data_IF_573253138831
#
_entry.id   IF_573253138831
#
_cell.length_a   1.000
_cell.length_b   1.000
_cell.length_c   1.000
_cell.angle_alpha   90.00
_cell.angle_beta   90.00
_cell.angle_gamma   90.00
#
_symmetry.space_group_name_H-M   'P 1'
#
loop_
_entity.id
_entity.type
_entity.pdbx_description
1 polymer ?
#
# COMPACT_ATOMS: atom_id res chain seq x y z
N UNK A 1 27.25 12.85 -11.18
CA UNK A 1 27.11 13.74 -10.03
C UNK A 1 27.09 13.06 -8.99
N UNK A 2 27.62 12.76 -8.00
CA UNK A 2 27.22 12.32 -6.54
C UNK A 2 26.26 13.35 -6.03
N UNK A 3 25.40 11.98 -6.12
CA UNK A 3 24.11 12.05 -5.06
C UNK A 3 24.38 12.22 -3.52
N UNK A 4 24.35 13.81 -2.98
CA UNK A 4 24.77 14.17 -2.00
C UNK A 4 23.23 13.60 -1.22
N UNK A 5 23.54 12.51 -0.15
CA UNK A 5 22.44 11.93 0.52
C UNK A 5 22.30 12.90 2.05
N UNK A 6 21.28 13.37 1.62
CA UNK A 6 20.71 14.52 2.94
C UNK A 6 20.20 13.28 4.08
N UNK A 7 21.09 13.41 5.35
CA UNK A 7 20.74 13.15 6.77
C UNK A 7 19.93 14.30 7.66
N UNK A 8 19.20 13.95 7.99
CA UNK A 8 18.51 14.60 9.52
C UNK A 8 18.22 13.95 10.85
N UNK A 9 18.43 14.46 11.92
CA UNK A 9 17.42 13.64 12.94
C UNK A 9 16.00 13.81 12.94
N UNK A 10 14.94 13.18 12.84
CA UNK A 10 13.69 12.86 12.96
C UNK A 10 13.36 13.19 14.59
N UNK A 11 14.38 13.28 15.33
CA UNK A 11 13.99 13.10 16.87
C UNK A 11 12.55 12.32 17.33
N UNK A 12 12.18 11.21 16.69
CA UNK A 12 11.48 10.33 17.29
C UNK A 12 11.72 9.64 18.69
N UNK A 13 10.94 9.54 19.41
CA UNK A 13 11.57 8.75 20.77
C UNK A 13 11.42 7.35 20.60
N UNK A 14 10.49 6.57 19.73
CA UNK A 14 10.54 5.24 19.48
C UNK A 14 10.74 5.12 17.98
N UNK A 15 10.59 3.49 17.47
CA UNK A 15 10.58 2.71 16.40
C UNK A 15 9.76 3.34 15.00
N UNK A 16 10.48 4.12 13.93
CA UNK A 16 9.24 5.13 13.11
C UNK A 16 9.26 3.78 12.36
N UNK A 17 8.22 3.40 11.60
CA UNK A 17 7.65 2.51 11.07
C UNK A 17 7.06 2.85 9.76
N UNK A 18 7.36 3.78 9.19
CA UNK A 18 6.43 4.26 8.00
C UNK A 18 6.90 5.73 7.29
N UNK A 19 7.49 5.89 6.13
CA UNK A 19 7.76 7.53 5.86
C UNK A 19 7.19 7.25 4.34
N UNK A 20 6.47 8.69 4.14
CA UNK A 20 5.64 8.87 3.04
C UNK A 20 5.76 10.33 2.35
N UNK A 21 5.86 10.32 1.25
CA UNK A 21 5.87 11.63 0.26
C UNK A 21 4.71 12.22 0.12
N UNK A 22 4.58 13.77 -0.31
CA UNK A 22 3.79 13.92 -0.55
C UNK A 22 3.56 14.14 -1.99
N UNK A 23 2.80 14.09 -2.57
CA UNK A 23 2.30 14.18 -4.62
C UNK A 23 3.26 14.61 -4.97
N UNK A 24 4.02 16.06 -4.56
CA UNK A 24 5.00 17.00 -5.27
C UNK A 24 6.50 16.58 -4.10
N UNK A 25 6.66 15.30 -3.89
CA UNK A 25 8.22 15.47 -3.14
C UNK A 25 8.71 16.27 -2.40
N UNK A 26 7.78 17.27 -1.75
CA UNK A 26 8.60 18.36 -1.08
C UNK A 26 8.08 18.43 0.61
N UNK A 27 7.19 17.42 0.95
CA UNK A 27 6.74 17.04 1.97
C UNK A 27 6.79 15.78 2.60
N UNK A 28 7.16 15.49 3.80
CA UNK A 28 7.41 13.92 3.99
C UNK A 28 6.31 13.93 5.26
N UNK A 29 6.13 13.19 5.64
CA UNK A 29 5.38 12.40 6.93
C UNK A 29 5.93 10.91 7.12
N UNK A 30 6.62 11.14 8.45
CA UNK A 30 7.04 9.97 9.37
C UNK A 30 5.80 9.78 10.59
N UNK A 31 5.89 8.50 10.96
CA UNK A 31 5.65 8.20 11.69
C UNK A 31 6.00 6.94 13.01
N UNK A 32 5.59 6.67 13.68
CA UNK A 32 6.44 6.02 14.63
C UNK A 32 5.57 5.18 16.03
N UNK A 33 6.67 4.51 16.86
CA UNK A 33 5.35 3.82 17.87
C UNK A 33 5.84 4.95 18.96
N UNK A 34 6.45 5.92 19.11
CA UNK A 34 5.98 7.20 19.72
C UNK A 34 4.62 7.44 19.86
N UNK A 35 3.65 7.24 19.16
CA UNK A 35 2.45 7.71 19.14
C UNK A 35 2.37 8.96 17.84
N UNK A 36 3.44 9.21 17.81
CA UNK A 36 3.30 10.72 16.78
C UNK A 36 3.49 10.25 15.56
N UNK A 37 3.19 11.85 14.66
CA UNK A 37 3.36 11.82 13.63
C UNK A 37 3.96 13.48 13.50
N UNK A 38 4.83 13.17 12.67
CA UNK A 38 5.74 14.47 12.30
C UNK A 38 5.67 14.45 10.17
N UNK A 39 5.61 15.65 10.25
CA UNK A 39 5.31 16.27 8.75
C UNK A 39 6.71 17.33 8.79
N UNK A 40 7.55 16.96 7.67
CA UNK A 40 8.64 17.80 7.21
C UNK A 40 8.70 18.40 6.11
N UNK A 41 9.27 20.00 5.60
CA UNK A 41 9.22 20.36 4.40
C UNK A 41 11.09 20.34 3.57
N UNK A 42 10.66 19.93 2.67
CA UNK A 42 12.48 20.18 2.34
C UNK A 42 11.88 21.73 1.53
N UNK A 43 13.08 22.25 2.01
CA UNK A 43 13.59 23.51 1.91
C UNK A 43 14.61 24.10 1.24
N UNK A 44 14.64 23.98 0.16
CA UNK A 44 15.80 24.51 -0.93
C UNK A 44 17.06 25.56 -0.26
N UNK A 45 18.05 25.88 0.05
CA UNK A 45 18.92 26.91 0.63
C UNK A 45 20.34 27.11 -0.56
N UNK A 46 20.63 28.32 -0.75
CA UNK A 46 21.61 28.29 -1.63
C UNK A 46 22.50 26.63 -1.35
N UNK A 47 22.85 27.15 -0.13
CA UNK A 47 24.04 26.53 0.31
C UNK A 47 23.81 25.07 0.24
N UNK A 48 22.69 24.35 0.95
CA UNK A 48 22.33 23.29 0.98
C UNK A 48 21.05 23.24 1.35
N UNK A 49 20.35 21.96 1.31
CA UNK A 49 18.77 21.46 1.08
C UNK A 49 18.85 20.86 2.64
N UNK A 50 17.56 21.14 2.86
CA UNK A 50 17.71 20.80 4.40
C UNK A 50 15.77 20.32 4.31
N UNK A 51 15.77 19.06 5.09
CA UNK A 51 14.22 18.65 5.88
C UNK A 51 14.51 19.39 7.03
N UNK A 52 13.10 20.47 6.96
CA UNK A 52 12.89 21.01 8.21
C UNK A 52 11.47 20.59 8.62
N UNK A 53 11.38 20.50 10.53
CA UNK A 53 10.01 20.11 10.87
C UNK A 53 9.53 21.22 10.70
N UNK A 54 7.85 20.65 10.04
CA UNK A 54 6.67 21.31 10.33
C UNK A 54 5.68 21.57 10.75
N UNK A 55 5.38 20.20 11.13
CA UNK A 55 4.65 20.02 12.68
C UNK A 55 4.93 18.78 12.86
N UNK A 56 4.17 18.33 14.37
CA UNK A 56 4.27 17.09 14.54
C UNK A 56 3.27 16.83 15.96
N UNK A 57 2.52 16.40 16.57
CA UNK A 57 1.49 15.64 17.00
C UNK A 57 1.55 14.35 17.36
N UNK A 58 0.58 14.11 18.80
CA UNK A 58 0.04 12.85 19.42
C UNK A 58 -1.06 12.47 18.43
N UNK A 59 -1.08 11.39 17.56
CA UNK A 59 -2.01 11.11 16.34
C UNK A 59 -2.90 9.89 17.39
N UNK A 60 -2.01 8.71 17.76
CA UNK A 60 -3.23 7.76 18.19
C UNK A 60 -2.34 7.25 19.86
N UNK A 61 -2.95 6.15 20.39
CA UNK A 61 -2.95 6.14 21.49
C UNK A 61 -2.05 4.97 21.54
N UNK A 62 -1.76 3.92 20.56
CA UNK A 62 -0.62 2.80 20.20
C UNK A 62 0.31 3.24 19.15
N UNK A 63 0.89 2.45 18.95
CA UNK A 63 1.82 2.70 18.14
C UNK A 63 1.39 3.04 16.98
N UNK A 64 1.75 3.69 15.61
CA UNK A 64 1.27 3.45 14.08
C UNK A 64 2.36 3.39 13.50
N UNK A 65 1.22 2.51 12.53
CA UNK A 65 2.48 1.38 11.26
C UNK A 65 2.31 2.11 10.49
N UNK A 66 1.57 3.10 9.80
CA UNK A 66 1.26 3.42 8.15
C UNK A 66 0.95 4.78 8.33
N UNK A 67 1.40 5.92 8.35
CA UNK A 67 0.97 7.18 7.70
C UNK A 67 1.36 7.79 6.26
N UNK A 68 0.06 7.83 4.96
CA UNK A 68 0.43 8.50 3.71
C UNK A 68 -0.69 9.43 3.80
N UNK A 69 -0.09 10.03 2.28
CA UNK A 69 -0.75 11.26 1.84
C UNK A 69 -1.92 11.14 0.76
N UNK A 70 -2.75 11.34 0.85
CA UNK A 70 -4.26 11.41 -0.38
C UNK A 70 -3.34 12.36 -0.89
N UNK A 71 -3.85 12.42 -2.72
CA UNK A 71 -3.72 12.72 -3.73
C UNK A 71 -3.78 14.49 -3.37
N UNK A 72 -3.60 15.48 -4.25
CA UNK A 72 -3.23 16.90 -4.00
C UNK A 72 -4.71 17.48 -4.27
N UNK A 73 -6.01 16.72 -5.14
CA UNK A 73 -7.08 17.37 -5.38
C UNK A 73 -8.34 17.23 -4.76
N UNK A 74 -8.12 16.44 -3.54
CA UNK A 74 -8.43 16.86 -1.97
C UNK A 74 -7.92 17.22 -0.99
N UNK A 75 -7.02 18.13 -1.16
CA UNK A 75 -6.02 19.14 -0.21
C UNK A 75 -5.27 18.44 0.41
N UNK A 76 -4.84 19.02 1.58
CA UNK A 76 -3.44 18.33 2.26
C UNK A 76 -4.16 17.31 2.99
N UNK A 77 -3.72 16.13 2.45
CA UNK A 77 -4.82 15.45 3.67
C UNK A 77 -3.70 14.20 3.82
N UNK A 78 -3.62 13.69 4.89
CA UNK A 78 -3.00 12.48 5.57
C UNK A 78 -4.24 11.49 6.45
N UNK A 79 -4.27 10.14 5.77
CA UNK A 79 -4.57 8.61 6.90
C UNK A 79 -3.37 7.84 7.57
N UNK A 80 -4.08 7.54 8.76
CA UNK A 80 -2.71 7.07 9.46
C UNK A 80 -3.34 5.50 10.11
N UNK A 81 -2.80 4.51 10.29
CA UNK A 81 -3.66 3.52 11.24
C UNK A 81 -2.12 3.22 11.82
N UNK A 82 -2.86 2.15 13.26
CA UNK A 82 -2.58 1.91 14.70
C UNK A 82 -2.84 0.73 14.98
N UNK A 83 -1.81 -0.01 15.91
CA UNK A 83 -2.16 -0.77 16.72
C UNK A 83 -3.73 -0.58 17.81
N UNK A 84 -4.09 0.59 17.63
CA UNK A 84 -5.52 0.88 18.35
C UNK A 84 -6.30 0.99 17.63
N UNK A 85 -6.28 -0.02 16.82
CA UNK A 85 -7.68 -0.53 16.01
C UNK A 85 -8.33 1.06 15.11
N UNK A 86 -7.42 1.89 15.10
CA UNK A 86 -8.35 2.95 14.63
C UNK A 86 -7.34 3.25 13.44
N UNK A 87 -7.86 3.95 12.44
CA UNK A 87 -7.68 4.97 11.07
C UNK A 87 -8.37 6.07 11.58
N UNK A 88 -7.24 7.21 11.17
CA UNK A 88 -7.84 8.56 11.17
C UNK A 88 -7.32 9.37 10.26
N UNK A 89 -7.99 10.49 9.72
CA UNK A 89 -8.45 11.16 8.69
C UNK A 89 -7.59 12.38 9.06
N UNK A 90 -6.97 13.09 8.96
CA UNK A 90 -6.20 14.15 9.23
C UNK A 90 -6.01 15.10 7.97
N UNK A 91 -6.38 16.71 8.46
CA UNK A 91 -6.51 17.74 7.23
C UNK A 91 -5.93 18.77 7.82
N UNK A 92 -4.95 19.58 7.08
CA UNK A 92 -4.02 20.09 7.55
C UNK A 92 -4.99 21.80 7.45
N UNK A 93 -4.71 22.43 8.52
CA UNK A 93 -5.42 23.94 8.23
C UNK A 93 -4.33 25.06 8.29
N UNK A 94 -4.27 25.29 6.92
CA UNK A 94 -3.76 26.32 6.33
C UNK A 94 -3.76 27.68 7.37
N UNK A 95 -4.94 28.22 8.15
CA UNK A 95 -4.82 29.37 9.06
C UNK A 95 -4.01 29.27 10.56
N UNK A 96 -3.56 27.93 10.64
CA UNK A 96 -3.17 27.98 11.66
C UNK A 96 -1.61 27.96 11.23
N UNK A 97 -0.95 28.65 12.61
CA UNK A 97 0.71 28.44 12.49
C UNK A 97 1.60 27.32 12.55
N UNK A 98 2.38 27.36 12.09
CA UNK A 98 3.26 26.11 11.84
C UNK A 98 3.28 25.53 13.24
N UNK A 99 3.84 23.88 13.83
CA UNK A 99 4.03 23.51 15.15
C UNK A 99 2.41 24.03 15.99
N UNK A 100 1.79 24.39 15.81
CA UNK A 100 0.33 24.65 16.33
C UNK A 100 -0.07 23.56 16.56
N UNK A 101 -0.52 22.81 17.71
CA UNK A 101 -1.76 20.93 17.88
C UNK A 101 -3.19 21.02 17.01
N UNK A 102 -3.84 22.69 16.60
CA UNK A 102 -4.47 22.79 15.69
C UNK A 102 -4.61 22.80 14.40
N UNK A 103 -2.75 22.80 13.62
CA UNK A 103 -2.81 22.95 12.39
C UNK A 103 -3.35 21.52 11.85
N UNK A 104 -3.08 20.65 12.14
CA UNK A 104 -3.71 19.24 11.51
C UNK A 104 -5.18 18.75 12.56
N UNK A 105 -5.82 19.01 12.05
CA UNK A 105 -7.43 18.47 12.25
C UNK A 105 -7.56 17.07 12.14
N UNK A 106 -8.07 16.25 13.10
CA UNK A 106 -8.77 15.00 12.86
C UNK A 106 -10.38 14.93 12.18
N UNK A 107 -10.47 15.08 10.93
CA UNK A 107 -11.71 15.09 10.47
C UNK A 107 -12.49 13.93 10.71
N UNK A 108 -12.15 12.34 10.72
CA UNK A 108 -12.97 11.56 11.28
C UNK A 108 -11.72 10.27 11.54
N UNK A 109 -12.41 9.21 12.19
CA UNK A 109 -12.19 8.06 12.68
C UNK A 109 -12.70 6.70 12.28
N UNK A 110 -11.76 5.61 11.56
CA UNK A 110 -12.64 4.52 11.58
C UNK A 110 -12.31 3.78 12.41
N UNK A 111 -13.56 3.29 13.47
CA UNK A 111 -13.70 2.60 14.17
C UNK A 111 -14.07 0.48 14.08
N UNK A 112 -14.60 0.65 12.89
CA UNK A 112 -15.03 -0.43 12.69
C UNK A 112 -14.16 -2.47 12.62
N UNK A 113 -12.74 -2.02 12.76
CA UNK A 113 -11.35 -2.55 13.12
C UNK A 113 -11.73 -3.76 14.10
N UNK A 114 -11.16 -4.89 14.27
CA UNK A 114 -12.13 -5.70 15.59
C UNK A 114 -10.67 -5.80 16.37
N UNK A 115 -9.47 -5.78 15.10
CA UNK A 115 -7.95 -5.79 15.46
C UNK A 115 -6.93 -4.79 15.01
N UNK A 116 -6.01 -4.43 15.06
CA UNK A 116 -4.92 -3.60 14.97
C UNK A 116 -5.28 -3.76 13.46
N UNK A 117 -5.18 -1.95 12.97
CA UNK A 117 -5.07 -2.07 11.53
C UNK A 117 -3.52 -1.80 10.95
N UNK A 118 -2.95 -2.84 10.34
CA UNK A 118 -1.57 -2.95 10.08
C UNK A 118 -1.64 -2.38 8.41
N UNK A 119 -2.54 -2.16 8.09
CA UNK A 119 -2.02 -1.66 6.41
C UNK A 119 -3.25 -0.49 6.05
N UNK A 120 -3.01 0.61 5.13
CA UNK A 120 -3.75 1.55 4.12
C UNK A 120 -3.19 1.86 2.96
N UNK A 121 -4.09 2.12 2.12
CA UNK A 121 -3.92 2.43 0.57
C UNK A 121 -4.81 3.21 0.29
N UNK A 122 -4.81 4.70 -0.27
CA UNK A 122 -5.74 5.01 -0.82
C UNK A 122 -5.90 4.59 -2.48
N UNK A 123 -7.40 4.34 -2.72
CA UNK A 123 -7.10 3.68 -3.94
C UNK A 123 -7.25 5.24 -5.18
N UNK A 124 -6.79 4.41 -6.43
CA UNK A 124 -6.17 5.60 -7.39
C UNK A 124 -7.56 5.89 -8.12
N UNK A 125 -8.67 6.07 -7.86
CA UNK A 125 -9.97 6.78 -8.42
C UNK A 125 -9.38 8.42 -8.53
N UNK A 126 -10.33 8.68 -9.83
CA UNK A 126 -10.32 10.17 -9.94
C UNK A 126 -11.47 10.98 -9.23
N UNK A 127 -12.80 10.49 -9.25
CA UNK A 127 -14.17 11.13 -8.95
C UNK A 127 -14.53 10.84 -6.87
N UNK A 128 -13.71 9.54 -6.93
CA UNK A 128 -14.12 9.69 -4.85
C UNK A 128 -12.79 9.57 -4.29
N UNK A 129 -12.63 9.86 -3.27
CA UNK A 129 -12.02 9.21 -2.28
C UNK A 129 -11.79 8.06 -1.40
N UNK A 130 -11.36 7.24 -1.91
CA UNK A 130 -11.37 6.03 -0.97
C UNK A 130 -10.62 5.54 -0.71
N UNK A 131 -10.25 4.90 1.17
CA UNK A 131 -9.19 4.35 1.68
C UNK A 131 -9.55 2.69 1.91
N UNK A 132 -8.90 1.74 1.40
CA UNK A 132 -8.58 0.35 1.73
C UNK A 132 -8.05 0.15 2.96
N UNK A 133 -8.03 -0.21 3.97
CA UNK A 133 -7.54 -1.01 5.28
C UNK A 133 -7.79 -2.38 5.58
N UNK A 134 -6.68 -3.06 5.76
CA UNK A 134 -6.73 -4.18 6.18
C UNK A 134 -5.86 -4.56 7.84
N UNK A 135 -6.71 -5.18 8.40
CA UNK A 135 -6.31 -5.06 9.85
C UNK A 135 -6.24 -6.70 10.25
N UNK A 136 -5.53 -7.10 11.66
CA UNK A 136 -4.93 -8.45 12.07
C UNK A 136 -6.31 -9.41 12.36
N UNK A 137 -7.37 -8.83 12.10
CA UNK A 137 -9.29 -9.24 12.35
C UNK A 137 -9.25 -10.36 10.64
N UNK A 138 -8.48 -10.35 9.65
CA UNK A 138 -8.32 -11.33 8.32
C UNK A 138 -9.36 -10.32 7.08
N UNK A 139 -9.69 -8.93 7.72
CA UNK A 139 -10.69 -8.27 7.35
C UNK A 139 -10.21 -7.20 6.24
N UNK A 140 -10.64 -7.16 4.85
CA UNK A 140 -10.01 -6.12 4.11
C UNK A 140 -11.29 -5.07 4.04
N UNK A 141 -10.90 -3.97 4.24
CA UNK A 141 -12.63 -2.54 4.35
C UNK A 141 -12.53 -1.76 3.85
N UNK A 142 -13.23 -1.06 2.84
CA UNK A 142 -13.31 -0.29 2.29
C UNK A 142 -13.98 1.14 2.36
N UNK A 143 -13.71 2.03 2.65
CA UNK A 143 -14.21 3.25 2.84
C UNK A 143 -13.85 4.44 2.02
N UNK A 144 -14.91 5.10 1.66
CA UNK A 144 -15.24 6.55 1.03
C UNK A 144 -15.89 7.68 1.37
N UNK A 145 -15.48 8.69 1.30
CA UNK A 145 -15.57 9.92 1.65
C UNK A 145 -17.26 10.37 0.51
N UNK A 146 -18.04 10.45 1.51
CA UNK A 146 -18.91 10.91 0.79
C UNK A 146 -18.93 11.91 0.49
N UNK A 147 -18.68 13.41 0.43
CA UNK A 147 -18.37 14.32 -0.17
C UNK A 147 -16.93 14.82 0.07
N UNK A 148 -16.05 14.25 -1.13
CA UNK A 148 -14.65 14.99 -1.18
C UNK A 148 -14.09 16.22 -0.64
N UNK A 149 -14.95 17.06 -0.41
CA UNK A 149 -14.68 18.20 0.17
C UNK A 149 -14.96 18.59 1.21
N UNK A 150 -15.53 17.45 2.14
CA UNK A 150 -16.08 17.68 3.10
C UNK A 150 -15.66 16.05 3.75
N UNK A 151 -14.61 16.16 4.61
CA UNK A 151 -13.46 14.77 5.39
C UNK A 151 -14.70 14.10 6.17
N UNK A 152 -15.19 14.99 6.97
CA UNK A 152 -15.88 14.75 8.16
C UNK A 152 -16.73 13.61 8.02
N UNK A 153 -17.05 12.98 7.24
CA UNK A 153 -17.84 11.79 6.55
C UNK A 153 -17.80 10.80 5.74
N UNK A 154 -17.21 9.39 6.31
CA UNK A 154 -16.95 8.37 5.67
C UNK A 154 -17.99 7.28 5.87
N UNK A 155 -18.36 6.61 4.60
CA UNK A 155 -18.94 5.86 4.86
C UNK A 155 -17.69 3.93 4.33
N UNK A 156 -18.10 3.27 5.54
CA UNK A 156 -17.50 1.72 4.42
C UNK A 156 -18.44 1.24 3.64
N UNK A 157 -18.00 0.92 2.53
CA UNK A 157 -18.66 0.25 1.31
C UNK A 157 -18.73 -0.77 1.34
N UNK A 158 -17.59 -1.42 1.38
CA UNK A 158 -17.14 -2.82 0.88
C UNK A 158 -16.51 -3.66 1.94
N UNK A 159 -16.61 -4.89 2.74
CA UNK A 159 -15.64 -4.99 3.29
C UNK A 159 -15.52 -6.52 2.47
N UNK A 160 -14.56 -7.36 2.75
CA UNK A 160 -14.04 -8.84 2.68
C UNK A 160 -13.32 -9.83 3.31
N UNK A 161 -13.34 -11.04 3.51
CA UNK A 161 -12.32 -11.82 4.35
C UNK A 161 -11.29 -11.96 3.97
N UNK A 162 -9.97 -11.87 3.70
CA UNK A 162 -8.95 -12.33 3.31
C UNK A 162 -9.10 -13.81 3.07
N UNK A 163 -8.74 -14.81 3.83
CA UNK A 163 -9.01 -16.50 3.99
C UNK A 163 -10.27 -16.52 3.42
N UNK A 164 -10.33 -17.73 2.61
CA UNK A 164 -11.43 -18.26 2.09
C UNK A 164 -11.66 -19.62 3.42
N UNK A 165 -10.56 -20.04 4.68
CA UNK A 165 -11.10 -20.46 5.43
C UNK A 165 -11.29 -20.19 6.56
N UNK A 166 -12.64 -21.10 6.61
CA UNK A 166 -13.36 -20.51 8.40
C UNK A 166 -12.66 -20.63 9.63
N UNK A 167 -12.12 -20.87 9.65
CA UNK A 167 -10.80 -20.64 10.84
C UNK A 167 -11.00 -20.07 12.01
N UNK A 168 -11.69 -19.46 13.07
CA UNK A 168 -11.81 -18.84 13.80
C UNK A 168 -10.23 -18.28 14.13
N UNK A 169 -9.36 -17.65 13.82
CA UNK A 169 -7.82 -17.51 14.02
C UNK A 169 -8.02 -16.61 15.07
N UNK A 170 -7.03 -16.75 16.41
CA UNK A 170 -6.86 -15.86 17.26
C UNK A 170 -6.50 -14.65 16.45
N UNK A 171 -7.34 -13.22 17.13
CA UNK A 171 -6.65 -11.86 16.03
C UNK A 171 -5.23 -11.31 16.65
N UNK A 172 -4.37 -12.25 15.80
CA UNK A 172 -2.74 -11.49 16.62
C UNK A 172 -2.89 -10.75 15.40
N UNK A 173 -1.82 -9.64 16.28
CA UNK A 173 -0.94 -8.29 15.88
C UNK A 173 -0.06 -8.37 14.79
N UNK A 174 0.71 -9.61 15.23
CA UNK A 174 1.95 -9.93 14.10
C UNK A 174 1.96 -10.57 12.87
N UNK A 175 0.18 -10.58 12.11
CA UNK A 175 -0.13 -11.88 11.39
C UNK A 175 0.43 -10.49 9.39
N UNK A 176 1.21 -10.79 9.14
CA UNK A 176 1.65 -10.14 8.13
C UNK A 176 1.08 -9.59 7.12
N UNK A 177 -0.76 -8.84 7.40
CA UNK A 177 -1.10 -8.19 6.31
C UNK A 177 -1.30 -6.78 5.37
N UNK A 178 -0.47 -7.01 4.46
CA UNK A 178 -0.69 -5.79 3.47
C UNK A 178 -0.91 -5.49 2.64
N UNK A 179 -1.49 -4.75 2.08
CA UNK A 179 -2.22 -4.01 0.75
C UNK A 179 -1.47 -3.06 -0.03
N UNK A 180 -2.32 -3.15 -1.39
CA UNK A 180 -2.20 -2.16 -2.78
C UNK A 180 -2.84 -1.86 -3.43
N UNK A 181 -2.99 -1.40 -4.12
CA UNK A 181 -3.91 -0.75 -5.29
C UNK A 181 -3.59 -1.00 -6.75
N UNK A 182 -4.16 -1.46 -7.50
CA UNK A 182 -3.55 -1.79 -8.70
C UNK A 182 -3.93 -0.07 -9.56
N UNK A 183 -2.83 0.38 -10.09
CA UNK A 183 -2.52 1.74 -9.96
C UNK A 183 -3.76 2.31 -11.59
N UNK A 184 -3.83 1.17 -12.23
CA UNK A 184 -4.97 1.27 -13.58
C UNK A 184 -6.20 1.69 -13.23
N UNK A 185 -6.21 2.83 -13.97
CA UNK A 185 -7.97 3.65 -13.28
C UNK A 185 -8.54 3.14 -14.78
N UNK A 186 -8.84 2.45 -15.53
CA UNK A 186 -9.42 2.09 -16.75
C UNK A 186 -9.71 0.86 -16.74
N UNK A 187 -9.44 0.05 -15.41
CA UNK A 187 -9.84 -1.85 -15.14
C UNK A 187 -10.91 -1.53 -14.58
N UNK A 188 -11.54 -2.54 -14.12
CA UNK A 188 -12.27 -2.95 -13.00
C UNK A 188 -11.43 -3.03 -11.70
N UNK A 189 -11.66 -2.22 -10.52
CA UNK A 189 -10.87 -2.27 -9.10
C UNK A 189 -9.65 -3.43 -9.07
N UNK A 190 -8.62 -3.19 -8.67
CA UNK A 190 -8.11 -4.50 -8.46
C UNK A 190 -7.11 -4.26 -7.09
N UNK A 191 -6.78 -5.14 -6.45
CA UNK A 191 -6.12 -4.79 -5.46
C UNK A 191 -5.14 -6.56 -4.69
N UNK A 192 -3.83 -5.92 -4.65
CA UNK A 192 -2.82 -7.32 -3.76
C UNK A 192 -2.81 -7.10 -2.59
N UNK A 193 -2.88 -8.07 -1.93
CA UNK A 193 -3.33 -8.59 -0.03
C UNK A 193 -2.41 -9.55 -0.14
N UNK A 194 -1.71 -9.31 1.02
CA UNK A 194 -0.51 -10.20 1.66
C UNK A 194 -1.54 -11.03 2.59
N UNK A 195 -1.32 -12.27 2.71
CA UNK A 195 -2.39 -13.12 3.55
C UNK A 195 -2.10 -13.79 4.90
N UNK A 196 -0.92 -13.06 5.22
CA UNK A 196 -0.34 -13.46 6.93
C UNK A 196 0.01 -14.43 6.84
N UNK A 197 -0.40 -15.08 8.01
CA UNK A 197 0.03 -16.95 7.86
C UNK A 197 -0.18 -17.46 6.93
N UNK A 198 -0.72 -17.25 5.97
CA UNK A 198 -1.44 -18.09 4.85
C UNK A 198 -0.38 -18.19 3.92
N UNK A 199 0.89 -17.35 4.19
CA UNK A 199 1.93 -17.25 3.37
C UNK A 199 1.51 -16.78 1.63
N UNK A 200 2.31 -15.86 1.21
CA UNK A 200 2.18 -15.30 0.39
C UNK A 200 1.18 -14.33 0.00
N UNK A 201 0.86 -13.72 -1.46
CA UNK A 201 -0.02 -12.76 -1.38
C UNK A 201 -1.02 -13.07 -2.73
N UNK A 202 -1.74 -12.53 -2.88
CA UNK A 202 -3.43 -12.79 -4.15
C UNK A 202 -3.63 -11.37 -4.21
N UNK A 203 -4.48 -11.59 -5.63
CA UNK A 203 -4.82 -10.63 -6.22
C UNK A 203 -6.55 -10.63 -5.82
N UNK A 204 -7.03 -9.44 -5.74
CA UNK A 204 -8.64 -9.47 -5.43
C UNK A 204 -9.34 -8.58 -6.25
N UNK A 205 -10.08 -9.03 -7.04
CA UNK A 205 -10.78 -8.00 -8.13
C UNK A 205 -12.25 -7.68 -7.63
N UNK A 206 -12.63 -6.92 -7.86
CA UNK A 206 -14.16 -6.37 -8.30
C UNK A 206 -14.82 -6.65 -9.44
N UNK A 207 -16.07 -7.54 -9.15
CA UNK A 207 -16.85 -7.57 -10.00
C UNK A 207 -18.02 -6.86 -10.73
N UNK A 208 -17.79 -5.72 -10.01
CA UNK A 208 -18.60 -4.83 -10.53
C UNK A 208 -20.27 -5.02 -9.84
N UNK A 209 -20.26 -5.86 -8.83
CA UNK A 209 -21.62 -5.91 -7.83
C UNK A 209 -21.60 -6.01 -6.47
N UNK A 210 -20.38 -4.70 -6.12
CA UNK A 210 -19.91 -4.60 -4.82
C UNK A 210 -18.86 -6.25 -4.43
N UNK A 211 -18.67 -6.85 -4.61
CA UNK A 211 -17.67 -8.07 -4.40
C UNK A 211 -16.31 -7.96 -4.55
N UNK A 212 -15.77 -8.78 -3.73
CA UNK A 212 -14.03 -8.77 -3.91
C UNK A 212 -13.89 -10.08 -3.84
N UNK A 213 -13.36 -10.76 -5.35
CA UNK A 213 -13.28 -12.56 -5.88
C UNK A 213 -11.88 -12.54 -5.63
N UNK A 214 -11.24 -13.36 -4.65
CA UNK A 214 -9.74 -13.86 -4.67
C UNK A 214 -9.59 -14.22 -6.44
N UNK A 215 -8.48 -14.11 -6.66
CA UNK A 215 -7.93 -14.30 -8.25
C UNK A 215 -6.65 -14.73 -8.33
N UNK A 216 -5.72 -14.12 -9.12
CA UNK A 216 -4.59 -14.87 -8.92
C UNK A 216 -3.46 -14.65 -7.51
N UNK A 217 -2.70 -15.86 -7.39
CA UNK A 217 -1.65 -16.48 -6.61
C UNK A 217 -0.43 -15.71 -6.65
N UNK A 218 0.40 -15.06 -5.95
CA UNK A 218 1.56 -14.39 -6.14
C UNK A 218 3.00 -15.62 -5.62
N UNK A 219 3.18 -16.97 -5.74
CA UNK A 219 3.58 -18.14 -5.58
C UNK A 219 5.48 -17.58 -4.68
N UNK A 220 5.63 -18.51 -4.16
CA UNK A 220 6.94 -19.06 -3.83
C UNK A 220 8.05 -18.21 -2.43
N UNK A 221 7.20 -17.20 -1.59
CA UNK A 221 7.71 -17.77 -0.35
C UNK A 221 7.28 -18.25 0.70
N UNK A 222 8.02 -18.30 1.60
CA UNK A 222 8.16 -19.78 2.53
C UNK A 222 7.36 -18.91 3.79
N UNK A 223 7.86 -18.19 4.19
CA UNK A 223 6.92 -17.24 5.33
C UNK A 223 6.05 -16.05 4.59
N UNK A 224 5.79 -14.60 5.84
CA UNK A 224 4.86 -13.90 5.95
C UNK A 224 5.56 -13.24 5.30
N UNK A 225 4.30 -12.17 4.29
CA UNK A 225 4.52 -11.45 2.92
C UNK A 225 4.63 -9.76 4.57
N UNK A 226 5.81 -9.29 4.73
CA UNK A 226 5.26 -7.82 5.11
C UNK A 226 5.02 -6.40 4.68
N UNK A 227 5.24 -6.61 3.06
CA UNK A 227 4.79 -5.14 2.24
C UNK A 227 4.48 -5.75 0.99
N UNK A 228 4.04 -5.23 0.24
CA UNK A 228 3.53 -5.05 -0.98
C UNK A 228 3.44 -3.80 -1.67
N UNK A 229 3.95 -3.66 -2.93
CA UNK A 229 3.97 -2.52 -3.74
C UNK A 229 3.69 -2.80 -5.29
N UNK A 230 2.89 -2.09 -5.65
CA UNK A 230 2.03 -2.37 -7.20
C UNK A 230 2.70 -1.08 -7.79
N UNK A 231 3.48 -1.61 -8.64
CA UNK A 231 4.81 -0.58 -9.67
C UNK A 231 3.40 0.31 -10.49
N UNK A 232 3.34 1.72 -10.30
CA UNK A 232 2.22 2.27 -10.98
C UNK A 232 2.67 2.13 -12.49
N UNK A 233 1.83 1.94 -13.81
CA UNK A 233 2.16 1.52 -14.81
C UNK A 233 2.18 2.85 -16.03
N UNK A 234 3.12 3.46 -16.45
CA UNK A 234 3.35 4.12 -17.17
C UNK A 234 3.48 3.60 -18.68
N UNK A 235 2.26 3.18 -19.22
CA UNK A 235 2.21 2.75 -20.68
C UNK A 235 2.69 1.47 -20.73
N UNK A 236 3.48 0.70 -20.34
CA UNK A 236 3.32 -0.98 -20.09
C UNK A 236 2.37 -1.62 -20.40
N UNK A 237 2.41 -2.79 -21.24
CA UNK A 237 1.29 -3.95 -21.44
C UNK A 237 1.37 -4.65 -20.59
N UNK A 238 2.37 -5.08 -19.37
CA UNK A 238 2.22 -5.59 -18.25
C UNK A 238 2.45 -4.96 -17.16
N UNK A 239 2.30 -5.49 -16.01
CA UNK A 239 1.76 -4.79 -14.36
C UNK A 239 3.14 -5.42 -13.98
N UNK A 240 3.68 -4.87 -12.75
CA UNK A 240 4.46 -5.17 -11.86
C UNK A 240 4.36 -5.46 -10.37
N UNK A 241 4.20 -6.12 -9.90
CA UNK A 241 4.41 -6.66 -8.34
C UNK A 241 5.43 -6.83 -7.27
N UNK A 242 5.89 -6.37 -6.66
CA UNK A 242 6.86 -6.81 -5.36
C UNK A 242 6.48 -6.78 -4.19
N UNK A 243 6.90 -7.77 -3.59
CA UNK A 243 6.84 -8.53 -2.34
C UNK A 243 8.41 -8.38 -1.00
N UNK A 244 7.60 -8.01 0.03
CA UNK A 244 8.99 -7.90 1.28
C UNK A 244 8.17 -9.13 2.02
N UNK A 245 9.74 -9.88 2.31
CA UNK A 245 8.84 -11.12 3.01
C UNK A 245 10.11 -11.50 4.24
N UNK A 246 9.19 -12.00 5.48
CA UNK A 246 10.25 -12.46 6.63
C UNK A 246 11.05 -13.49 6.13
N UNK A 247 11.20 -14.14 5.07
CA UNK A 247 11.76 -15.32 4.08
C UNK A 247 13.46 -14.84 4.04
N UNK A 248 13.29 -13.23 4.07
CA UNK A 248 14.92 -12.74 3.72
C UNK A 248 14.90 -12.40 1.85
N UNK A 249 13.66 -12.67 1.25
CA UNK A 249 13.69 -12.06 0.21
C UNK A 249 12.41 -10.87 -0.40
N UNK A 250 13.36 -10.27 -1.19
CA UNK A 250 12.16 -9.40 -2.36
C UNK A 250 12.06 -9.94 -3.66
N UNK A 251 10.83 -10.34 -3.80
CA UNK A 251 10.24 -10.73 -5.14
C UNK A 251 9.44 -9.57 -6.06
N UNK A 252 9.97 -9.94 -7.83
CA UNK A 252 9.20 -9.15 -8.48
C UNK A 252 8.57 -10.03 -9.10
N UNK A 253 6.91 -9.74 -9.42
CA UNK A 253 6.74 -10.57 -10.25
C UNK A 253 5.65 -10.02 -11.62
N UNK A 254 5.95 -10.78 -12.82
CA UNK A 254 5.25 -9.96 -13.97
C UNK A 254 3.52 -10.37 -14.36
N UNK A 255 2.90 -9.60 -14.20
CA UNK A 255 1.50 -9.65 -14.91
C UNK A 255 1.35 -9.58 -16.30
N UNK A 256 0.74 -10.65 -17.42
CA UNK A 256 0.84 -10.18 -18.67
C UNK A 256 -0.78 -10.73 -18.42
N UNK A 257 -1.68 -9.57 -19.14
CA UNK A 257 -3.18 -9.97 -19.41
C UNK A 257 -3.33 -10.98 -20.35
N UNK A 258 -3.87 -11.76 -20.21
CA UNK A 258 -4.26 -13.26 -21.07
C UNK A 258 -5.54 -13.16 -22.01
N UNK A 259 -5.31 -12.75 -23.05
CA UNK A 259 -6.46 -12.92 -24.20
C UNK A 259 -6.68 -14.82 -24.16
N UNK A 260 -8.04 -14.50 -23.78
CA UNK A 260 -8.57 -16.42 -23.65
C UNK A 260 -8.74 -15.81 -25.56
N UNK A 261 -8.60 -17.39 -26.12
CA UNK A 261 -9.44 -17.53 -27.34
C UNK A 261 -10.72 -17.53 -27.44
N UNK A 262 -11.39 -17.23 -28.24
CA UNK A 262 -13.14 -16.57 -28.33
C UNK A 262 -13.56 -18.36 -28.53
N UNK A 263 -12.97 -19.12 -28.54
CA UNK A 263 -13.38 -20.47 -28.51
C UNK A 263 -13.43 -21.20 -27.24
N UNK A 264 -12.60 -20.66 -26.31
CA UNK A 264 -12.96 -20.73 -24.76
C UNK A 264 -13.86 -20.23 -24.27
N UNK A 265 -14.18 -18.81 -24.85
CA UNK A 265 -15.22 -17.75 -23.99
C UNK A 265 -16.42 -18.67 -24.64
N UNK A 266 -16.83 -19.07 -25.08
CA UNK A 266 -18.60 -19.77 -25.77
C UNK A 266 -18.32 -20.70 -25.06
N UNK A 267 -17.49 -22.14 -24.58
CA UNK A 267 -17.58 -23.22 -24.01
C UNK A 267 -17.86 -22.58 -22.43
N UNK A 268 -17.03 -21.72 -21.99
CA UNK A 268 -17.18 -21.39 -20.31
C UNK A 268 -19.27 -20.09 -20.30
N UNK A 269 -19.33 -19.71 -21.33
CA UNK A 269 -20.95 -19.31 -21.55
C UNK A 269 -21.80 -19.95 -21.47
N UNK A 270 -21.40 -21.72 -22.25
CA UNK A 270 -22.45 -22.64 -22.40
C UNK A 270 -22.59 -23.63 -21.25
N UNK A 271 -21.47 -23.30 -20.35
CA UNK A 271 -21.54 -23.94 -18.95
C UNK A 271 -22.34 -23.27 -17.81
N UNK A 272 -22.43 -21.71 -17.70
CA UNK A 272 -23.26 -20.75 -17.42
C UNK A 272 -24.61 -21.20 -17.85
N UNK A 273 -24.97 -21.55 -18.86
CA UNK A 273 -26.23 -21.09 -19.43
C UNK A 273 -27.15 -22.77 -19.04
N UNK A 274 -26.36 -23.25 -18.16
CA UNK A 274 -27.78 -24.97 -17.92
C UNK A 274 -27.98 -24.42 -16.21
N UNK A 275 -29.13 -23.49 -15.83
CA UNK A 275 -30.14 -23.01 -15.43
C UNK A 275 -31.72 -23.58 -16.08
N UNK A 276 -32.34 -24.38 -15.23
CA UNK A 276 -33.88 -24.36 -15.87
C UNK A 276 -33.89 -22.65 -16.23
N UNK A 277 -35.04 -22.72 -17.39
CA UNK A 277 -35.96 -21.26 -17.81
C UNK A 277 -36.90 -20.74 -17.32
N UNK A 278 -37.19 -19.50 -16.03
CA UNK A 278 -38.42 -19.20 -15.82
C UNK A 278 -38.64 -17.78 -16.80
N UNK A 279 -39.58 -17.42 -17.68
CA UNK A 279 -39.66 -16.63 -18.75
C UNK A 279 -39.80 -15.06 -18.27
N UNK A 280 -39.08 -14.29 -19.43
CA UNK A 280 -39.28 -12.96 -19.52
C UNK A 280 -38.78 -12.25 -18.39
N UNK A 281 -37.37 -11.32 -18.92
CA UNK A 281 -36.68 -10.80 -18.68
C UNK A 281 -35.57 -10.39 -19.75
N UNK A 282 -35.66 -8.76 -19.92
CA UNK A 282 -34.77 -8.80 -20.94
C UNK A 282 -33.63 -8.80 -20.87
N UNK A 283 -32.24 -9.02 -21.98
CA UNK A 283 -30.91 -9.03 -21.83
C UNK A 283 -30.35 -8.25 -21.44
N UNK A 284 -30.20 -7.39 -20.48
CA UNK A 284 -28.96 -5.90 -20.12
C UNK A 284 -27.47 -7.05 -20.42
N UNK A 285 -27.14 -6.51 -21.30
CA UNK A 285 -25.45 -6.85 -22.14
C UNK A 285 -24.89 -5.89 -20.74
N UNK A 286 -24.28 -6.55 -19.72
CA UNK A 286 -22.94 -5.99 -19.16
C UNK A 286 -21.98 -7.32 -18.45
N UNK A 287 -21.73 -7.92 -18.75
CA UNK A 287 -21.04 -8.94 -18.03
C UNK A 287 -19.51 -8.13 -18.80
N UNK A 288 -18.97 -8.03 -18.04
CA UNK A 288 -17.28 -7.20 -18.00
C UNK A 288 -16.54 -8.97 -18.39
N UNK A 289 -16.05 -9.18 -19.37
CA UNK A 289 -15.37 -10.54 -18.56
C UNK A 289 -14.11 -10.08 -18.15
N UNK A 290 -13.98 -11.50 -16.86
CA UNK A 290 -13.35 -10.74 -16.07
C UNK A 290 -11.47 -11.28 -16.70
N UNK A 291 -10.92 -10.24 -16.64
CA UNK A 291 -9.64 -10.62 -17.11
C UNK A 291 -8.53 -11.57 -16.13
N UNK A 292 -8.39 -12.44 -17.24
CA UNK A 292 -7.37 -13.21 -16.35
C UNK A 292 -5.57 -12.95 -16.29
N UNK A 293 -4.60 -12.86 -15.66
CA UNK A 293 -3.74 -12.62 -15.68
C UNK A 293 -2.31 -14.18 -15.48
N UNK A 294 -1.85 -13.86 -16.39
CA UNK A 294 -0.48 -14.62 -15.97
C UNK A 294 0.53 -14.27 -15.06
N UNK A 295 0.59 -14.68 -14.34
CA UNK A 295 1.73 -14.10 -12.97
C UNK A 295 3.28 -15.22 -13.47
N UNK A 296 4.19 -14.81 -13.64
CA UNK A 296 5.75 -15.04 -13.72
C UNK A 296 6.18 -14.32 -12.85
N UNK A 297 7.38 -14.88 -12.07
CA UNK A 297 8.09 -14.87 -11.44
C UNK A 297 9.45 -13.87 -11.90
N UNK A 298 10.17 -12.75 -12.01
CA UNK A 298 10.59 -11.99 -12.97
C UNK A 298 12.46 -11.92 -12.13
N UNK A 299 12.25 -11.45 -10.86
CA UNK A 299 13.43 -11.63 -10.24
C UNK A 299 12.97 -12.24 -8.15
N UNK A 300 13.77 -13.01 -7.80
CA UNK A 300 14.47 -12.83 -6.45
C UNK A 300 15.22 -12.52 -6.05
N UNK A 301 15.67 -11.82 -4.98
CA UNK A 301 16.72 -11.25 -4.37
C UNK A 301 17.02 -11.31 -3.17
N UNK A 302 18.05 -12.57 -2.53
CA UNK A 302 18.72 -12.70 -1.36
C UNK A 302 19.39 -11.43 -0.25
N UNK A 303 19.32 -10.67 -1.12
CA UNK A 303 20.75 -10.14 -0.73
C UNK A 303 20.61 -9.19 0.97
N UNK A 304 19.60 -8.92 0.87
CA UNK A 304 19.66 -8.98 2.13
C UNK A 304 20.02 -9.77 3.69
N UNK A 305 19.81 -10.76 3.24
CA UNK A 305 19.77 -11.81 4.40
C UNK A 305 19.28 -11.84 5.54
N UNK A 306 18.39 -10.95 5.96
CA UNK A 306 18.07 -10.56 6.90
C UNK A 306 16.31 -10.30 6.40
N UNK A 307 15.20 -10.32 7.48
CA UNK A 307 13.94 -10.06 7.33
C UNK A 307 13.94 -8.54 6.65
N UNK A 308 13.19 -8.56 5.08
CA UNK A 308 12.76 -7.22 4.98
C UNK A 308 11.46 -6.68 5.01
N UNK A 309 11.32 -5.93 5.53
CA UNK A 309 9.94 -4.63 6.12
C UNK A 309 9.33 -3.93 5.03
N UNK A 310 9.95 -3.57 4.16
CA UNK A 310 9.42 -2.62 2.79
C UNK A 310 10.02 -2.67 2.06
N UNK A 311 9.02 -2.34 0.91
CA UNK A 311 9.04 -2.18 -0.19
C UNK A 311 8.77 -1.39 -1.36
N UNK A 312 8.88 -0.32 -2.29
CA UNK A 312 8.49 0.76 -2.65
C UNK A 312 8.83 0.94 -4.29
N UNK A 313 8.38 1.09 -5.44
CA UNK A 313 8.08 1.66 -6.03
C UNK A 313 8.32 3.55 -6.39
N UNK A 314 9.77 3.80 -7.53
CA UNK A 314 9.41 5.27 -7.91
C UNK A 314 8.09 5.16 -8.61
N UNK A 315 8.12 6.94 -8.93
CA UNK A 315 6.46 6.99 -9.21
C UNK A 315 6.64 6.95 -11.17
N UNK A 316 7.28 6.72 -11.52
CA UNK A 316 7.94 5.78 -12.86
C UNK A 316 7.66 4.26 -12.64
N UNK A 317 7.81 3.58 -11.57
CA UNK A 317 7.78 2.25 -11.21
C UNK A 317 8.80 1.57 -11.71
N UNK A 318 10.41 2.02 -12.12
CA UNK A 318 11.41 1.31 -12.79
C UNK A 318 12.49 1.20 -11.79
N UNK A 319 12.58 1.47 -10.45
CA UNK A 319 13.19 1.57 -9.55
C UNK A 319 12.32 1.11 -8.83
N UNK A 320 12.83 0.08 -7.87
CA UNK A 320 12.08 -0.28 -6.42
C UNK A 320 13.33 -0.07 -5.31
N UNK A 321 12.93 0.05 -4.47
CA UNK A 321 13.36 0.46 -2.98
C UNK A 321 13.50 -0.86 -1.93
N UNK A 322 13.97 -1.48 -1.61
CA UNK A 322 13.63 -2.24 -0.21
C UNK A 322 14.57 -2.18 0.67
N UNK A 323 14.05 -2.55 2.10
CA UNK A 323 14.74 -1.94 3.35
C UNK A 323 14.21 -3.27 4.20
N UNK A 324 15.30 -3.79 5.31
CA UNK A 324 15.39 -4.69 6.45
C UNK A 324 16.02 -4.68 7.23
N UNK A 325 16.18 -5.59 8.04
CA UNK A 325 17.02 -5.60 9.34
C UNK A 325 18.40 -5.56 9.16
N UNK A 326 18.61 -6.13 8.14
CA UNK A 326 20.10 -5.16 7.96
C UNK A 326 20.47 -3.60 8.07
N UNK A 327 19.80 -2.90 8.17
CA UNK A 327 19.77 -1.87 8.14
C UNK A 327 20.84 -0.97 6.94
N UNK A 328 19.86 -1.55 5.85
CA UNK A 328 20.29 -1.19 4.63
C UNK A 328 19.02 -0.91 3.79
N UNK A 329 19.18 0.41 2.74
CA UNK A 329 18.49 0.66 1.59
C UNK A 329 18.89 -0.13 0.56
N UNK A 330 17.90 -0.60 -0.30
CA UNK A 330 18.79 -1.20 -1.63
C UNK A 330 17.84 -0.90 -2.82
N UNK A 331 18.32 -0.33 -4.04
CA UNK A 331 17.46 -0.04 -5.03
C UNK A 331 18.11 -0.88 -6.07
N UNK A 332 17.04 -1.28 -7.07
CA UNK A 332 17.02 -2.15 -7.98
C UNK A 332 16.66 -1.65 -9.32
N UNK A 333 16.87 -1.93 -10.12
CA UNK A 333 16.55 -1.67 -11.95
C UNK A 333 16.77 -2.66 -12.45
N UNK A 334 16.45 -2.50 -13.78
CA UNK A 334 16.65 -3.15 -14.68
C UNK A 334 17.30 -2.88 -15.94
N UNK A 335 18.70 -3.43 -16.67
CA UNK A 335 19.25 -3.01 -17.18
C UNK A 335 18.84 -3.19 -18.90
N UNK A 336 19.45 -2.82 -19.76
CA UNK A 336 18.95 -3.33 -20.82
C UNK A 336 18.50 -4.37 -21.59
N UNK A 337 19.03 -5.49 -20.71
CA UNK A 337 19.20 -6.86 -20.73
C UNK A 337 17.71 -7.60 -20.47
N UNK A 338 16.61 -6.50 -19.77
CA UNK A 338 15.48 -6.86 -19.11
C UNK A 338 16.00 -7.64 -17.56
N UNK A 339 16.95 -8.08 -17.41
CA UNK A 339 17.49 -8.48 -16.05
C UNK A 339 17.32 -7.86 -14.63
N UNK A 340 16.46 -8.00 -13.62
CA UNK A 340 16.73 -7.10 -12.55
C UNK A 340 18.03 -6.99 -11.94
N UNK A 341 18.27 -5.80 -11.24
CA UNK A 341 19.98 -5.49 -10.30
C UNK A 341 19.84 -4.63 -9.45
N UNK A 342 20.68 -5.18 -8.71
CA UNK A 342 20.78 -4.15 -7.39
C UNK A 342 21.72 -2.50 -8.39
N UNK A 343 21.26 -1.57 -7.94
CA UNK A 343 21.89 -0.25 -8.36
C UNK A 343 22.77 0.64 -7.56
N UNK A 344 21.88 0.24 -6.10
CA UNK A 344 22.84 1.04 -5.15
C UNK A 344 22.24 0.19 -3.65
N UNK A 345 23.46 0.64 -2.79
CA UNK A 345 22.78 -0.16 -1.35
C UNK A 345 23.46 0.95 -0.83
N UNK A 346 22.36 1.76 0.30
CA UNK A 346 22.37 2.79 1.37
C UNK A 346 22.58 2.22 2.63
N UNK A 347 23.55 2.40 3.17
CA UNK A 347 23.66 2.18 4.83
C UNK A 347 23.32 2.91 5.78
N UNK A 348 22.56 2.76 6.45
CA UNK A 348 22.42 4.03 7.46
C UNK A 348 23.98 3.66 8.70
N UNK A 349 25.03 4.58 8.54
CA UNK A 349 25.55 4.90 9.50
C UNK A 349 25.52 5.27 11.02
N UNK A 350 25.02 4.04 11.60
CA UNK A 350 25.12 4.38 12.98
C UNK A 350 26.54 4.65 13.54
N UNK A 351 26.48 5.86 13.81
CA UNK A 351 27.65 6.96 14.88
C UNK A 351 26.95 6.04 15.94
N UNK A 352 27.27 5.65 17.10
CA UNK A 352 26.93 5.44 18.29
C UNK A 352 28.07 6.63 18.64
N UNK A 353 27.44 7.02 19.61
CA UNK A 353 28.10 8.48 19.95
C UNK A 353 28.95 8.05 21.17
N UNK A 354 30.22 8.05 21.03
CA UNK A 354 31.58 7.55 21.82
C UNK A 354 31.16 8.03 23.24
N UNK A 355 30.95 7.35 24.26
CA UNK A 355 30.46 8.64 25.43
C UNK A 355 31.84 8.56 26.15
N UNK A 356 32.07 10.20 26.17
CA UNK A 356 33.20 10.96 26.86
C UNK A 356 32.92 11.20 28.09
#
# INVERSE_FOLDING_TARGET
MASSLTKFDTGHEDLIHDISYDFYGKRLVTCSSDQRIKVWEFIERPDASVWELNDAWKAHDASILKAIWARPEYGQVIASCSFDRQVKIWEEQTVEPRNSQKRWAERFRLVESRGAVLDIAFAPTQNSLRLATCSSDGIVRIYEALEPTNLAQWSQMEEFEISSANIHRPIDADSGYCIDWCPNRTAAPMMVVGLGKEIGARIFKHDGHNRWIPSEFLPGHTQEVHDISWAPSMARSYQLIATASKDNLVRIYKLTEQHLPLQQQQQQQQQRGRVPSSPAGTPTQSGAASKSYHIELIASFDDHKAEVWRVEWNITGTILSSSGDDGKLRLWTTGYDGKWRQMASITANTQVPSAS
#
